data_IF_569860800957
#
_entry.id   IF_569860800957
#
_cell.length_a   1.000
_cell.length_b   1.000
_cell.length_c   1.000
_cell.angle_alpha   90.00
_cell.angle_beta   90.00
_cell.angle_gamma   90.00
#
_symmetry.space_group_name_H-M   'P 1'
#
loop_
_entity.id
_entity.type
_entity.pdbx_description
1 polymer ?
#
# COMPACT_ATOMS: atom_id res chain seq x y z
N UNK A 1 -30.71 33.98 43.03
CA UNK A 1 -29.96 33.15 43.79
C UNK A 1 -29.53 31.85 43.47
N UNK A 2 -28.88 31.52 43.19
CA UNK A 2 -28.15 30.12 42.49
C UNK A 2 -28.76 29.35 41.29
N UNK A 3 -28.49 29.70 39.88
CA UNK A 3 -27.76 28.66 39.07
C UNK A 3 -27.21 27.39 39.77
N UNK A 4 -27.51 26.27 39.31
CA UNK A 4 -26.45 25.10 38.55
C UNK A 4 -27.59 23.83 38.45
N UNK A 5 -26.74 23.01 37.81
CA UNK A 5 -27.60 21.74 37.05
C UNK A 5 -28.38 21.05 36.94
N UNK A 6 -29.19 21.36 35.39
CA UNK A 6 -29.77 19.88 35.11
C UNK A 6 -29.40 19.82 33.53
N UNK A 7 -28.26 19.52 33.09
CA UNK A 7 -28.28 18.94 31.71
C UNK A 7 -27.01 18.67 31.90
N UNK A 8 -27.50 17.09 32.35
CA UNK A 8 -26.60 15.77 32.13
C UNK A 8 -27.05 14.75 32.47
N UNK A 9 -27.62 13.75 31.29
CA UNK A 9 -28.43 12.71 30.81
C UNK A 9 -28.56 12.55 29.26
N UNK A 10 -27.62 12.05 28.72
CA UNK A 10 -28.00 12.16 27.29
C UNK A 10 -26.53 11.89 26.38
N UNK A 11 -25.45 11.18 27.27
CA UNK A 11 -24.36 10.68 26.73
C UNK A 11 -24.18 9.43 28.04
N UNK A 12 -24.61 8.39 27.30
CA UNK A 12 -23.93 6.61 27.13
C UNK A 12 -25.10 5.84 26.11
N UNK A 13 -24.10 5.39 25.19
CA UNK A 13 -24.64 4.65 24.39
C UNK A 13 -23.56 4.83 22.99
N UNK A 14 -22.70 4.02 22.87
CA UNK A 14 -21.29 4.02 22.10
C UNK A 14 -20.80 3.36 22.49
N UNK A 15 -20.90 1.98 23.15
CA UNK A 15 -19.93 0.75 23.54
C UNK A 15 -19.69 0.11 22.34
N UNK A 16 -18.28 0.53 21.59
CA UNK A 16 -17.98 -0.89 20.72
C UNK A 16 -18.80 -2.16 20.52
N UNK A 17 -19.40 -2.26 19.41
CA UNK A 17 -19.98 -3.79 18.82
C UNK A 17 -18.61 -3.85 17.97
N UNK A 18 -18.05 -4.98 18.64
CA UNK A 18 -17.33 -5.67 17.70
C UNK A 18 -18.12 -6.38 16.47
N UNK A 19 -18.20 -5.63 15.53
CA UNK A 19 -18.95 -5.99 14.12
C UNK A 19 -18.40 -7.36 13.43
N UNK A 20 -18.78 -8.50 13.67
CA UNK A 20 -18.80 -9.75 12.69
C UNK A 20 -18.64 -8.97 11.20
N UNK A 21 -17.37 -9.70 10.61
CA UNK A 21 -17.05 -9.07 8.70
C UNK A 21 -18.13 -9.41 8.08
N UNK A 22 -18.97 -8.38 7.68
CA UNK A 22 -19.79 -8.46 6.71
C UNK A 22 -19.78 -9.95 5.56
N UNK A 23 -20.16 -10.26 5.02
CA UNK A 23 -19.72 -11.20 3.95
C UNK A 23 -19.93 -10.25 2.48
N UNK A 24 -21.06 -9.17 2.90
CA UNK A 24 -21.73 -8.54 1.86
C UNK A 24 -19.90 -7.60 1.28
N UNK A 25 -19.05 -7.84 2.11
CA UNK A 25 -18.08 -6.64 1.46
C UNK A 25 -17.45 -7.30 0.45
N UNK A 26 -17.22 -8.65 0.71
CA UNK A 26 -16.87 -9.28 -0.55
C UNK A 26 -17.30 -9.59 -1.14
N UNK A 27 -18.40 -9.61 -1.37
CA UNK A 27 -19.35 -9.48 -3.24
C UNK A 27 -19.20 -8.37 -4.04
N UNK A 28 -18.54 -7.71 -3.94
CA UNK A 28 -17.49 -6.63 -4.69
C UNK A 28 -16.95 -7.38 -5.61
N UNK A 29 -16.16 -8.51 -5.15
CA UNK A 29 -15.57 -8.92 -5.82
C UNK A 29 -15.87 -9.80 -6.58
N UNK A 30 -14.91 -10.41 -7.84
CA UNK A 30 -15.02 -11.47 -8.48
C UNK A 30 -15.22 -12.95 -7.48
N UNK A 31 -16.24 -14.18 -8.02
CA UNK A 31 -15.72 -15.38 -7.47
C UNK A 31 -14.83 -15.87 -7.62
N UNK A 32 -13.57 -15.66 -7.94
CA UNK A 32 -12.53 -16.38 -8.24
C UNK A 32 -11.60 -15.36 -6.54
N UNK A 33 -11.79 -14.44 -6.62
CA UNK A 33 -11.06 -13.56 -5.60
C UNK A 33 -11.92 -13.49 -4.42
N UNK A 34 -13.02 -13.60 -4.06
CA UNK A 34 -13.80 -13.56 -2.94
C UNK A 34 -13.47 -15.08 -2.09
N UNK A 35 -13.48 -16.17 -3.34
CA UNK A 35 -13.18 -17.39 -3.15
C UNK A 35 -11.79 -17.50 -2.57
N UNK A 36 -11.12 -16.69 -2.95
CA UNK A 36 -9.17 -16.91 -2.47
C UNK A 36 -9.14 -16.09 -1.28
N UNK A 37 -10.00 -15.30 -1.31
CA UNK A 37 -9.63 -14.16 0.22
C UNK A 37 -10.22 -15.29 1.59
N UNK A 38 -11.57 -15.68 1.03
CA UNK A 38 -12.04 -16.66 2.27
C UNK A 38 -10.91 -17.83 2.68
N UNK A 39 -10.77 -18.42 1.80
CA UNK A 39 -9.90 -19.86 2.22
C UNK A 39 -8.34 -19.21 3.09
N UNK A 40 -7.82 -17.83 2.47
CA UNK A 40 -6.29 -17.73 3.02
C UNK A 40 -6.84 -16.97 4.04
N UNK A 41 -7.79 -15.98 4.40
CA UNK A 41 -8.58 -15.71 5.61
C UNK A 41 -9.98 -15.81 6.14
N UNK A 42 -10.01 -17.25 6.82
CA UNK A 42 -11.16 -17.65 7.08
C UNK A 42 -12.20 -16.65 8.49
N UNK A 43 -11.30 -15.64 8.73
CA UNK A 43 -11.81 -14.93 9.67
C UNK A 43 -13.29 -13.56 9.27
N UNK A 44 -12.75 -13.64 7.31
CA UNK A 44 -12.95 -12.71 6.97
C UNK A 44 -12.07 -11.39 7.15
N UNK A 45 -12.63 -10.46 6.13
CA UNK A 45 -11.93 -8.85 6.11
C UNK A 45 -11.55 -8.54 7.06
N UNK A 46 -10.91 -7.27 7.38
CA UNK A 46 -10.47 -6.81 8.83
C UNK A 46 -11.42 -5.01 8.04
N UNK A 47 -12.23 -4.49 9.41
CA UNK A 47 -12.79 -3.09 9.18
C UNK A 47 -12.46 -2.26 8.02
N UNK A 48 -10.54 -2.00 8.50
CA UNK A 48 -10.39 -1.34 7.50
C UNK A 48 -10.38 -1.57 5.69
N UNK A 49 -10.26 -3.27 5.90
CA UNK A 49 -10.26 -3.88 4.26
C UNK A 49 -11.92 -2.91 4.00
N UNK A 50 -12.59 -3.88 4.55
CA UNK A 50 -13.97 -3.00 4.89
C UNK A 50 -14.22 -2.04 3.63
N UNK A 51 -13.93 -0.91 5.08
CA UNK A 51 -13.81 0.81 4.59
C UNK A 51 -13.37 1.29 2.95
N UNK A 52 -11.46 0.47 3.02
CA UNK A 52 -10.90 1.48 2.08
C UNK A 52 -11.70 0.60 0.69
N UNK A 53 -12.22 -0.59 0.45
CA UNK A 53 -13.01 -1.21 -0.38
C UNK A 53 -14.38 -0.85 -0.64
N UNK A 54 -14.96 0.06 -0.13
CA UNK A 54 -16.02 0.59 -0.26
C UNK A 54 -15.58 2.37 -1.20
N UNK A 55 -14.40 3.05 -0.22
CA UNK A 55 -14.16 4.03 -0.85
C UNK A 55 -13.28 4.03 -1.89
N UNK A 56 -13.13 3.08 -2.32
CA UNK A 56 -12.21 2.72 -3.68
C UNK A 56 -12.77 2.10 -4.66
N UNK A 57 -14.47 1.58 -4.62
CA UNK A 57 -15.57 1.42 -5.67
C UNK A 57 -16.16 2.55 -5.71
N UNK A 58 -15.89 3.47 -5.00
CA UNK A 58 -16.97 4.45 -5.28
C UNK A 58 -15.79 5.73 -6.42
N UNK A 59 -14.65 5.27 -6.82
CA UNK A 59 -13.62 5.89 -7.11
C UNK A 59 -12.90 7.30 -6.30
N UNK A 60 -13.22 7.21 -5.24
CA UNK A 60 -12.59 8.04 -4.22
C UNK A 60 -10.99 7.80 -4.14
N UNK A 61 -10.64 8.18 -4.17
CA UNK A 61 -8.93 8.33 -3.39
C UNK A 61 -8.84 7.84 -1.84
N UNK A 62 -8.00 7.19 -1.40
CA UNK A 62 -8.37 6.79 0.22
C UNK A 62 -6.67 7.08 0.96
N UNK A 63 -6.78 7.25 1.95
CA UNK A 63 -6.14 7.39 3.06
C UNK A 63 -6.15 6.32 4.18
N UNK A 64 -5.36 5.08 4.00
CA UNK A 64 -5.95 3.85 4.68
C UNK A 64 -4.71 4.47 6.23
N UNK A 65 -5.12 4.40 7.42
CA UNK A 65 -4.43 4.90 8.60
C UNK A 65 -4.53 3.53 9.42
N UNK A 66 -4.22 2.77 9.91
CA UNK A 66 -3.92 1.05 10.80
C UNK A 66 -2.97 0.37 11.01
N UNK A 67 -2.22 -0.08 11.83
CA UNK A 67 -1.42 -0.90 12.64
C UNK A 67 -1.14 -1.57 11.22
N UNK A 68 0.57 -2.12 11.75
CA UNK A 68 0.79 -3.24 10.96
C UNK A 68 0.34 -4.69 11.21
N UNK A 69 -0.21 -5.57 10.30
CA UNK A 69 -0.89 -7.03 10.58
C UNK A 69 -2.49 -6.36 10.31
N UNK A 70 -2.88 -5.08 10.00
CA UNK A 70 -4.21 -4.87 9.68
C UNK A 70 -4.55 -5.21 7.91
N UNK A 71 -3.66 -5.70 7.46
CA UNK A 71 -4.57 -6.30 6.22
C UNK A 71 -4.14 -4.83 5.27
N UNK A 72 -3.45 -4.15 5.40
CA UNK A 72 -3.67 -2.68 4.61
C UNK A 72 -3.11 -2.98 2.94
N UNK A 73 -2.26 -4.31 2.81
CA UNK A 73 -2.13 -4.38 1.52
C UNK A 73 -2.69 -4.67 0.79
N UNK A 74 -3.34 -5.77 1.18
CA UNK A 74 -4.89 -6.35 0.51
C UNK A 74 -5.96 -5.05 0.69
N UNK A 75 -6.30 -4.41 1.56
CA UNK A 75 -7.10 -3.12 1.25
C UNK A 75 -6.81 -1.99 0.09
N UNK A 76 -5.70 -2.08 -0.24
CA UNK A 76 -5.08 -0.97 -1.35
C UNK A 76 -4.90 -2.03 -2.64
N UNK A 77 -4.71 -3.17 -2.71
CA UNK A 77 -4.73 -4.29 -3.76
C UNK A 77 -5.96 -4.99 -4.30
N UNK A 78 -6.27 -5.51 -3.26
CA UNK A 78 -7.51 -6.17 -4.23
C UNK A 78 -8.16 -6.03 -5.07
N UNK A 79 -8.59 -4.66 -4.86
CA UNK A 79 -10.16 -4.07 -6.12
C UNK A 79 -8.75 -4.18 -7.71
N UNK A 80 -8.00 -3.58 -7.54
CA UNK A 80 -6.98 -4.00 -8.39
C UNK A 80 -6.82 -4.76 -9.48
N UNK A 81 -5.92 -5.64 -8.32
CA UNK A 81 -6.17 -7.19 -8.26
C UNK A 81 -7.06 -7.81 -9.05
N UNK A 82 -8.49 -8.05 -8.66
CA UNK A 82 -9.65 -8.07 -9.13
C UNK A 82 -9.78 -7.93 -10.66
N UNK A 83 -9.84 -6.74 -10.64
CA UNK A 83 -9.67 -5.57 -12.51
C UNK A 83 -8.81 -6.74 -13.36
N UNK A 84 -8.00 -6.56 -12.37
CA UNK A 84 -6.38 -7.34 -14.05
C UNK A 84 -6.98 -8.55 -13.54
N UNK A 85 -7.34 -9.23 -13.00
CA UNK A 85 -7.49 -10.81 -13.45
C UNK A 85 -8.68 -11.26 -14.67
N UNK A 86 -9.86 -10.29 -14.01
CA UNK A 86 -10.85 -10.47 -14.76
C UNK A 86 -10.40 -9.95 -16.14
N UNK A 87 -10.06 -9.27 -16.43
CA UNK A 87 -9.25 -8.60 -17.67
C UNK A 87 -8.92 -9.33 -18.44
N UNK A 88 -7.50 -10.43 -18.15
CA UNK A 88 -6.92 -10.89 -18.29
C UNK A 88 -7.61 -12.50 -18.48
N UNK A 89 -8.86 -12.87 -18.00
CA UNK A 89 -9.74 -13.77 -18.18
C UNK A 89 -10.61 -13.99 -19.51
N UNK A 90 -11.03 -12.44 -19.94
CA UNK A 90 -11.26 -12.31 -20.71
C UNK A 90 -10.65 -13.13 -22.31
N UNK A 91 -11.64 -14.13 -23.28
CA UNK A 91 -10.87 -14.24 -24.38
C UNK A 91 -10.41 -13.38 -25.38
N UNK A 92 -8.90 -13.43 -25.95
CA UNK A 92 -8.19 -12.78 -26.78
C UNK A 92 -8.71 -12.09 -27.57
N UNK A 93 -9.86 -11.95 -27.99
CA UNK A 93 -10.90 -10.79 -28.62
C UNK A 93 -10.40 -9.38 -28.79
N UNK A 94 -9.83 -9.20 -27.36
CA UNK A 94 -9.45 -8.07 -27.35
C UNK A 94 -7.60 -7.30 -27.33
N UNK A 95 -6.85 -6.78 -27.96
CA UNK A 95 -5.87 -6.79 -27.28
C UNK A 95 -5.97 -6.31 -26.33
N UNK A 96 -5.16 -6.97 -25.24
CA UNK A 96 -5.42 -5.80 -24.05
C UNK A 96 -4.57 -4.51 -24.25
N UNK A 97 -4.74 -3.35 -23.30
CA UNK A 97 -4.05 -2.54 -23.19
C UNK A 97 -2.44 -2.63 -22.72
N UNK A 98 -1.67 -2.29 -23.20
CA UNK A 98 -0.57 -2.55 -22.69
C UNK A 98 -0.02 -1.79 -21.91
N UNK A 99 0.57 -2.06 -20.55
CA UNK A 99 1.32 -0.85 -19.79
C UNK A 99 1.06 -1.18 -18.39
N UNK A 100 1.02 -0.09 -17.34
CA UNK A 100 1.55 -0.58 -15.68
C UNK A 100 -0.21 -0.04 -15.71
N UNK A 101 -0.73 -0.95 -14.85
CA UNK A 101 -1.81 -0.44 -14.38
C UNK A 101 -1.68 0.03 -12.84
N UNK A 102 -0.78 -0.88 -12.50
CA UNK A 102 -0.79 -0.42 -10.61
C UNK A 102 0.74 0.37 -10.65
N UNK A 103 0.53 1.39 -10.39
CA UNK A 103 1.80 2.26 -9.94
C UNK A 103 1.63 2.20 -8.20
N UNK A 104 3.01 1.17 -7.86
CA UNK A 104 3.09 0.88 -6.30
C UNK A 104 4.62 2.05 -5.66
N UNK A 105 4.47 3.23 -5.43
CA UNK A 105 5.61 3.69 -5.09
C UNK A 105 5.92 3.37 -3.27
N UNK A 106 7.13 2.91 -3.33
CA UNK A 106 7.43 2.72 -1.70
C UNK A 106 8.79 4.00 -1.13
N UNK A 107 8.94 4.25 -0.10
CA UNK A 107 9.82 5.05 0.37
C UNK A 107 10.91 4.32 0.55
N UNK A 108 10.77 2.99 0.44
CA UNK A 108 12.32 1.66 1.02
C UNK A 108 12.15 0.90 -0.15
N UNK A 109 13.17 0.91 -0.66
CA UNK A 109 13.54 -0.31 -1.59
C UNK A 109 13.02 -2.22 -1.00
N UNK A 110 13.61 -2.13 0.17
CA UNK A 110 13.42 -3.38 1.22
C UNK A 110 12.00 -3.41 1.35
N UNK A 111 10.58 -2.98 1.50
CA UNK A 111 9.98 -2.77 1.78
C UNK A 111 8.62 -3.17 -0.29
N UNK A 112 9.14 -2.16 -1.04
CA UNK A 112 8.92 -2.32 -2.02
C UNK A 112 9.29 -3.93 -2.41
N UNK A 113 9.95 -4.21 -2.21
CA UNK A 113 10.76 -6.12 -2.40
C UNK A 113 9.45 -6.86 -1.71
N UNK A 114 9.33 -6.65 -0.46
CA UNK A 114 8.61 -7.67 0.71
C UNK A 114 7.16 -7.48 -0.07
N UNK A 115 6.67 -6.63 -0.54
CA UNK A 115 5.47 -6.14 -1.63
C UNK A 115 5.40 -7.28 -2.76
N UNK A 116 6.51 -7.05 -3.32
CA UNK A 116 6.25 -8.02 -4.41
C UNK A 116 6.41 -9.36 -4.12
N UNK A 117 6.91 -9.78 -3.06
CA UNK A 117 6.61 -11.26 -2.57
C UNK A 117 5.78 -11.51 -2.16
N UNK A 118 4.90 -10.47 -1.77
CA UNK A 118 3.93 -10.79 -0.69
C UNK A 118 2.42 -10.99 -1.96
N UNK A 119 2.29 -10.04 -2.76
CA UNK A 119 1.46 -10.24 -4.07
C UNK A 119 1.68 -11.86 -4.73
N UNK A 120 2.86 -12.41 -4.25
CA UNK A 120 2.96 -13.62 -5.26
C UNK A 120 1.64 -14.76 -4.80
N UNK A 121 0.94 -14.85 -3.52
CA UNK A 121 0.29 -15.82 -2.73
C UNK A 121 -1.12 -15.38 -3.62
N UNK A 122 -1.51 -14.16 -3.26
CA UNK A 122 -2.73 -13.67 -3.99
C UNK A 122 -3.17 -14.11 -5.59
N UNK A 123 -1.93 -13.83 -6.27
CA UNK A 123 -2.01 -13.80 -7.86
C UNK A 123 -2.06 -15.20 -8.49
N UNK A 124 -1.15 -16.43 -7.44
CA UNK A 124 -0.75 -17.83 -7.69
C UNK A 124 -2.46 -18.05 -7.62
N UNK A 125 -3.05 -17.79 -5.81
CA UNK A 125 -4.27 -19.02 -5.90
C UNK A 125 -5.49 -18.32 -6.66
N UNK A 126 -5.56 -16.85 -6.85
CA UNK A 126 -6.55 -16.40 -7.71
C UNK A 126 -6.48 -17.05 -8.82
N UNK A 127 -5.64 -17.08 -9.79
CA UNK A 127 -5.38 -17.75 -10.75
C UNK A 127 -5.51 -19.04 -11.16
N UNK A 128 -5.29 -19.91 -10.02
CA UNK A 128 -5.51 -21.21 -9.82
C UNK A 128 -6.65 -21.22 -9.79
N UNK A 129 -8.03 -20.63 -8.99
CA UNK A 129 -9.45 -20.90 -9.05
C UNK A 129 -9.89 -20.42 -10.23
N UNK A 130 -9.33 -19.22 -11.00
CA UNK A 130 -10.14 -19.32 -12.28
C UNK A 130 -9.71 -20.12 -13.29
N UNK A 131 -8.86 -21.40 -13.21
CA UNK A 131 -8.20 -22.03 -13.96
C UNK A 131 -8.65 -23.18 -13.96
N UNK A 132 -9.35 -23.49 -11.95
CA UNK A 132 -10.01 -24.10 -11.95
C UNK A 132 -11.71 -24.96 -12.42
N UNK A 133 -12.06 -23.10 -12.90
CA UNK A 133 -13.51 -22.26 -13.00
C UNK A 133 -13.19 -22.56 -14.99
N UNK A 134 -12.28 -22.87 -15.59
CA UNK A 134 -12.17 -23.61 -16.89
C UNK A 134 -12.03 -21.85 -17.82
N UNK A 135 -11.24 -21.11 -16.58
CA UNK A 135 -10.95 -19.62 -17.43
C UNK A 135 -9.12 -19.81 -18.01
N UNK A 136 -8.47 -19.22 -18.86
CA UNK A 136 -7.29 -19.36 -19.18
C UNK A 136 -6.81 -18.23 -18.00
N UNK A 137 -5.86 -18.91 -17.48
CA UNK A 137 -4.49 -18.68 -16.11
C UNK A 137 -4.92 -17.21 -16.40
N UNK A 138 -5.13 -16.46 -16.01
CA UNK A 138 -4.27 -15.13 -16.14
C UNK A 138 -2.85 -14.54 -15.39
N UNK A 139 -2.37 -14.32 -16.66
CA UNK A 139 -0.88 -13.81 -15.98
C UNK A 139 -0.39 -12.50 -15.33
N UNK A 140 -0.67 -11.91 -14.72
CA UNK A 140 -0.75 -10.78 -14.35
C UNK A 140 0.77 -10.70 -13.63
N UNK A 141 1.54 -9.74 -14.23
CA UNK A 141 2.95 -9.49 -13.69
C UNK A 141 3.53 -8.45 -12.97
N UNK A 142 3.98 -8.83 -11.99
CA UNK A 142 5.19 -7.57 -10.95
C UNK A 142 6.22 -7.24 -11.71
N UNK A 143 6.45 -6.06 -11.40
CA UNK A 143 7.88 -5.50 -11.75
C UNK A 143 8.49 -4.98 -10.84
N UNK A 144 9.80 -4.68 -10.32
CA UNK A 144 10.60 -3.41 -9.93
C UNK A 144 11.59 -2.66 -10.55
N UNK A 145 10.96 -1.42 -10.75
CA UNK A 145 11.69 -0.27 -11.34
C UNK A 145 12.27 0.46 -10.37
N UNK A 146 14.19 0.30 -9.42
CA UNK A 146 14.37 1.07 -8.54
C UNK A 146 15.72 1.38 -8.82
N UNK A 147 16.78 2.47 -8.15
CA UNK A 147 18.17 2.75 -8.48
C UNK A 147 18.41 1.52 -9.14
N UNK A 148 18.48 0.17 -8.26
CA UNK A 148 19.54 -1.26 -8.60
C UNK A 148 19.11 -1.91 -9.48
N UNK A 149 18.21 -1.13 -10.50
CA UNK A 149 17.35 -2.25 -11.41
C UNK A 149 18.56 -2.00 -12.92
N UNK A 150 19.02 -2.96 -12.94
CA UNK A 150 20.24 -3.02 -14.37
C UNK A 150 20.02 -2.18 -15.83
N UNK A 151 20.64 -1.63 -16.69
CA UNK A 151 20.14 -1.55 -17.93
C UNK A 151 19.50 -2.38 -18.38
N UNK A 152 19.30 -3.87 -18.61
CA UNK A 152 19.01 -4.56 -18.98
C UNK A 152 17.16 -4.97 -18.65
N UNK A 153 17.45 -4.71 -17.37
CA UNK A 153 16.03 -4.88 -16.39
C UNK A 153 15.32 -3.65 -17.29
N UNK A 154 15.77 -2.52 -17.40
CA UNK A 154 14.99 -1.27 -17.52
C UNK A 154 14.28 -1.22 -18.85
N UNK A 155 14.94 -1.95 -19.67
CA UNK A 155 15.21 -2.35 -21.23
C UNK A 155 13.57 -3.22 -21.22
N UNK A 156 14.02 -4.62 -20.49
CA UNK A 156 12.73 -5.12 -20.29
C UNK A 156 11.48 -4.74 -19.85
N UNK A 157 11.60 -3.77 -19.11
CA UNK A 157 10.03 -3.42 -18.47
C UNK A 157 9.68 -2.35 -19.39
N UNK A 158 10.62 -1.76 -20.40
CA UNK A 158 10.21 -1.16 -21.33
C UNK A 158 9.26 -1.42 -22.44
N UNK A 159 10.32 -2.61 -23.02
CA UNK A 159 9.26 -3.54 -23.94
C UNK A 159 8.45 -3.90 -23.91
N UNK A 160 8.16 -5.06 -22.29
CA UNK A 160 7.07 -5.39 -21.55
C UNK A 160 6.80 -5.38 -20.44
N UNK A 161 6.06 -4.13 -20.19
CA UNK A 161 5.59 -3.35 -18.93
C UNK A 161 4.96 -4.84 -18.09
N UNK A 162 5.02 -4.42 -16.94
CA UNK A 162 4.58 -5.69 -15.74
C UNK A 162 2.99 -4.87 -15.68
N UNK A 163 1.81 -5.55 -15.42
CA UNK A 163 0.84 -4.95 -14.82
C UNK A 163 1.01 -4.31 -13.23
N UNK A 164 1.78 -4.19 -12.67
CA UNK A 164 1.89 -3.88 -11.64
C UNK A 164 3.34 -3.75 -11.35
N UNK A 165 3.98 -2.42 -11.62
CA UNK A 165 5.11 -1.20 -11.03
C UNK A 165 5.62 -1.38 -9.90
N UNK A 166 6.38 -1.19 -9.27
CA UNK A 166 6.32 -1.24 -7.83
C UNK A 166 7.82 -0.80 -8.07
N UNK A 167 8.00 0.78 -7.39
CA UNK A 167 9.00 1.60 -7.73
C UNK A 167 8.95 3.43 -6.22
N UNK A 168 10.36 3.51 -6.81
CA UNK A 168 10.12 4.28 -5.79
C UNK A 168 10.25 5.64 -6.07
N UNK A 169 10.05 6.56 -5.25
CA UNK A 169 9.82 8.34 -5.54
C UNK A 169 10.91 8.77 -7.09
N UNK A 170 12.38 8.89 -6.35
CA UNK A 170 12.92 9.12 -7.24
C UNK A 170 13.09 8.22 -8.58
N UNK A 171 12.94 7.07 -8.87
CA UNK A 171 12.70 6.20 -9.91
C UNK A 171 11.60 6.50 -10.69
N UNK A 172 10.85 6.52 -9.98
CA UNK A 172 9.36 7.43 -10.84
C UNK A 172 9.47 8.41 -11.51
N UNK A 173 9.85 9.39 -10.93
CA UNK A 173 10.35 10.46 -11.55
C UNK A 173 11.56 10.61 -12.98
N UNK A 174 12.34 9.78 -12.69
CA UNK A 174 13.27 9.35 -13.72
C UNK A 174 12.44 8.80 -15.00
N UNK A 175 11.32 8.08 -14.42
CA UNK A 175 10.31 7.36 -15.79
C UNK A 175 9.94 8.52 -16.77
N UNK A 176 8.96 9.43 -16.01
CA UNK A 176 8.72 10.33 -16.14
C UNK A 176 9.48 11.90 -16.98
N UNK A 177 10.41 11.68 -16.48
CA UNK A 177 11.54 12.62 -17.50
C UNK A 177 12.30 11.98 -18.58
N UNK A 178 11.95 10.83 -19.17
CA UNK A 178 12.64 10.17 -20.16
C UNK A 178 11.28 9.32 -21.08
N UNK A 179 11.89 8.59 -21.99
CA UNK A 179 10.55 7.68 -22.93
C UNK A 179 10.19 6.85 -22.11
N UNK A 180 10.62 6.64 -21.22
CA UNK A 180 10.35 5.22 -20.04
C UNK A 180 8.86 5.66 -19.30
N UNK A 181 8.40 6.81 -19.78
CA UNK A 181 7.16 7.51 -19.26
C UNK A 181 6.13 6.98 -20.06
N UNK A 182 5.91 6.22 -21.26
CA UNK A 182 4.97 5.83 -21.96
C UNK A 182 4.40 4.43 -21.73
N UNK A 183 5.18 3.85 -20.60
CA UNK A 183 4.49 2.20 -20.04
C UNK A 183 3.52 2.99 -18.99
N UNK A 184 3.73 3.95 -18.57
CA UNK A 184 2.78 4.69 -17.53
C UNK A 184 1.51 4.90 -17.95
N UNK A 185 1.32 4.92 -19.45
CA UNK A 185 0.23 5.44 -19.44
C UNK A 185 -1.19 5.08 -19.33
N UNK A 186 -1.39 3.69 -18.68
CA UNK A 186 -2.05 3.14 -18.33
C UNK A 186 -2.42 3.11 -16.81
N UNK A 187 -1.86 3.62 -16.14
CA UNK A 187 -2.26 3.54 -15.04
C UNK A 187 -3.56 3.88 -14.64
N UNK A 188 -4.21 3.40 -13.40
CA UNK A 188 -5.35 3.98 -12.93
C UNK A 188 -5.30 3.60 -11.53
N UNK A 189 -4.27 2.82 -10.92
CA UNK A 189 -4.01 3.26 -9.36
C UNK A 189 -2.94 3.31 -9.03
N UNK A 190 -2.68 4.37 -8.29
CA UNK A 190 -1.41 4.88 -7.56
C UNK A 190 -1.70 4.23 -6.13
N UNK A 191 -0.48 3.41 -5.56
CA UNK A 191 -0.67 2.99 -4.39
C UNK A 191 0.72 3.89 -3.80
N UNK A 192 0.43 4.31 -2.55
CA UNK A 192 1.67 4.82 -1.58
C UNK A 192 1.60 4.84 -0.36
N UNK A 193 2.77 3.81 -0.47
CA UNK A 193 3.13 3.31 0.70
C UNK A 193 3.81 4.25 2.20
N UNK A 194 4.31 3.94 3.10
CA UNK A 194 4.49 4.91 3.91
C UNK A 194 4.05 6.35 4.08
N UNK A 195 2.97 6.83 3.94
CA UNK A 195 2.88 7.85 3.12
C UNK A 195 3.86 8.74 4.02
N UNK A 196 3.17 8.79 5.94
CA UNK A 196 3.89 9.58 6.62
C UNK A 196 5.38 9.72 6.38
N UNK A 197 6.36 8.40 6.02
CA UNK A 197 8.02 8.92 5.65
C UNK A 197 7.92 10.17 4.59
N UNK A 198 6.82 10.55 3.97
CA UNK A 198 7.18 10.89 3.04
C UNK A 198 6.66 12.39 3.08
N UNK A 199 5.59 12.88 3.51
CA UNK A 199 4.97 13.89 4.15
C UNK A 199 5.62 14.54 5.21
N UNK A 200 5.96 16.10 4.29
CA UNK A 200 6.50 16.61 5.44
C UNK A 200 8.20 17.05 5.32
N UNK A 201 8.68 16.34 3.90
CA UNK A 201 10.43 16.38 3.91
C UNK A 201 10.16 16.92 2.15
N UNK A 202 11.14 16.87 1.73
CA UNK A 202 11.29 17.17 0.10
C UNK A 202 11.58 16.24 -0.65
N UNK A 203 11.67 15.13 -0.57
CA UNK A 203 11.60 14.08 -1.20
C UNK A 203 9.68 13.65 -1.11
N UNK A 204 8.73 13.78 -0.37
CA UNK A 204 7.26 14.07 -0.25
C UNK A 204 7.24 14.98 -1.34
N UNK A 205 7.65 16.38 -1.20
CA UNK A 205 7.32 17.26 -2.43
C UNK A 205 7.74 16.98 -3.62
N UNK A 206 8.79 16.40 -3.57
CA UNK A 206 9.72 15.86 -5.40
C UNK A 206 8.23 14.61 -6.09
N UNK A 207 7.63 14.04 -4.99
CA UNK A 207 6.77 13.26 -5.23
C UNK A 207 5.54 13.70 -5.85
N UNK A 208 4.96 14.54 -4.86
CA UNK A 208 3.44 15.09 -5.23
C UNK A 208 3.30 15.72 -6.53
N UNK A 209 4.65 16.37 -6.56
CA UNK A 209 4.85 16.98 -8.06
C UNK A 209 5.06 15.87 -9.56
N UNK A 210 5.75 14.50 -8.77
CA UNK A 210 5.89 13.95 -9.88
C UNK A 210 4.79 12.97 -9.88
N UNK A 211 3.45 13.01 -9.02
CA UNK A 211 2.30 12.08 -9.15
C UNK A 211 1.13 13.52 -9.86
N UNK A 212 1.29 14.75 -9.65
CA UNK A 212 0.81 15.86 -10.72
C UNK A 212 1.26 15.08 -12.81
N UNK A 213 2.44 15.46 -12.51
CA UNK A 213 3.25 14.81 -13.76
C UNK A 213 2.52 13.46 -14.43
N UNK A 214 2.50 12.36 -13.66
CA UNK A 214 1.54 11.27 -14.05
C UNK A 214 0.70 11.45 -14.32
N UNK A 215 -0.09 12.48 -13.89
CA UNK A 215 -2.10 12.56 -14.00
C UNK A 215 -1.98 13.48 -15.57
N UNK A 216 -0.72 14.36 -15.66
CA UNK A 216 -1.33 14.75 -16.83
C UNK A 216 -0.93 13.74 -18.18
N UNK A 217 0.09 12.76 -17.69
CA UNK A 217 -0.11 11.92 -19.04
C UNK A 217 -0.97 11.07 -19.37
N UNK A 218 -1.84 10.72 -18.00
CA UNK A 218 -3.43 9.96 -18.24
C UNK A 218 -4.68 10.68 -18.48
N UNK A 219 -5.66 9.91 -19.47
CA UNK A 219 -6.45 10.49 -19.67
C UNK A 219 -7.41 11.01 -18.93
N UNK A 220 -6.98 10.44 -17.33
CA UNK A 220 -7.80 10.60 -16.11
C UNK A 220 -7.07 10.77 -15.16
N UNK A 221 -6.88 11.43 -14.14
CA UNK A 221 -5.91 10.89 -13.12
C UNK A 221 -6.35 10.07 -12.34
N UNK A 222 -5.26 9.32 -11.94
CA UNK A 222 -4.82 8.10 -11.01
C UNK A 222 -5.66 7.70 -9.83
N UNK A 223 -6.51 6.81 -9.50
CA UNK A 223 -6.61 7.14 -7.99
C UNK A 223 -5.67 6.84 -7.30
N UNK A 224 -5.81 7.32 -5.90
CA UNK A 224 -4.83 7.16 -5.11
C UNK A 224 -4.72 6.66 -3.82
N UNK A 225 -4.27 5.50 -3.52
CA UNK A 225 -4.57 4.79 -1.59
C UNK A 225 -3.00 4.80 -1.53
N UNK A 226 -3.01 5.80 -0.33
CA UNK A 226 -1.92 5.62 0.93
C UNK A 226 -2.29 5.12 1.50
N UNK A 227 -0.91 4.42 2.26
CA UNK A 227 -0.66 3.40 3.37
C UNK A 227 0.00 4.49 4.48
N UNK A 228 -0.23 4.12 5.60
CA UNK A 228 0.80 4.52 6.67
C UNK A 228 0.25 3.71 8.14
N UNK A 229 0.54 3.45 9.38
CA UNK A 229 0.74 2.78 10.32
C UNK A 229 0.44 3.95 11.35
N UNK A 230 0.67 4.90 10.89
CA UNK A 230 0.76 6.08 12.05
C UNK A 230 0.88 7.23 11.19
N UNK A 231 -0.23 8.46 11.69
CA UNK A 231 -0.17 10.02 10.88
C UNK A 231 -1.03 10.65 11.60
N UNK A 232 -0.25 11.79 11.61
CA UNK A 232 -0.90 13.14 12.24
C UNK A 232 -0.44 14.44 12.03
N UNK A 233 -1.11 15.70 11.71
CA UNK A 233 -2.38 15.68 11.07
C UNK A 233 -2.95 14.56 9.98
N UNK A 234 -4.28 14.51 10.06
CA UNK A 234 -4.73 13.02 8.82
C UNK A 234 -4.84 13.78 8.03
N UNK A 235 -5.31 15.01 8.09
CA UNK A 235 -6.49 16.03 6.36
C UNK A 235 -4.67 16.16 6.10
N UNK A 236 -3.58 16.87 6.82
CA UNK A 236 -2.63 17.01 5.86
C UNK A 236 -1.84 16.20 5.25
N UNK A 237 -1.62 14.96 5.43
CA UNK A 237 -1.36 13.48 4.86
C UNK A 237 -2.24 13.44 3.46
N UNK A 238 -3.64 13.65 3.85
CA UNK A 238 -4.89 13.45 2.89
C UNK A 238 -4.29 14.04 2.13
N UNK A 239 -4.70 15.69 2.47
CA UNK A 239 -3.97 16.86 1.06
C UNK A 239 -2.60 16.60 0.37
N UNK A 240 -1.84 15.99 1.29
CA UNK A 240 -0.46 15.79 0.22
C UNK A 240 -0.39 14.82 -0.63
N UNK A 241 -1.55 13.63 -0.27
CA UNK A 241 -1.55 12.49 -1.18
C UNK A 241 -2.34 13.10 -2.19
N UNK A 242 -3.47 13.29 -2.22
CA UNK A 242 -4.66 14.00 -3.15
C UNK A 242 -4.56 15.37 -4.06
N UNK A 243 -3.48 15.72 -3.64
CA UNK A 243 -3.34 17.26 -4.07
C UNK A 243 -4.06 17.98 -4.75
N UNK A 244 -4.56 18.40 -5.45
CA UNK A 244 -6.31 18.87 -5.79
C UNK A 244 -7.38 18.21 -4.99
N UNK A 245 -7.00 16.86 -5.49
CA UNK A 245 -8.31 16.11 -5.36
C UNK A 245 -8.96 15.68 -4.19
N UNK A 246 -10.25 15.14 -3.61
CA UNK A 246 -10.13 14.55 -2.47
C UNK A 246 -9.69 13.45 -1.82
N UNK A 247 -9.51 13.27 -0.61
CA UNK A 247 -9.20 11.81 -0.57
C UNK A 247 -9.89 11.37 1.30
N UNK A 248 -10.82 10.07 0.90
CA UNK A 248 -11.36 9.84 2.18
C UNK A 248 -10.25 9.22 3.13
N UNK A 249 -9.97 9.77 3.99
CA UNK A 249 -8.95 8.95 5.36
C UNK A 249 -10.14 7.85 6.07
N UNK A 250 -9.57 6.60 6.33
CA UNK A 250 -9.98 5.47 7.52
C UNK A 250 -8.94 5.24 8.12
N UNK A 251 -9.38 5.51 9.50
CA UNK A 251 -7.92 5.20 10.25
C UNK A 251 -8.76 4.03 11.50
N UNK A 252 -8.13 2.84 11.21
CA UNK A 252 -8.34 1.83 11.92
C UNK A 252 -8.32 2.60 13.93
N UNK A 253 -8.99 2.99 14.60
CA UNK A 253 -9.29 3.43 16.18
C UNK A 253 -8.58 2.20 16.86
N UNK A 254 -7.52 2.29 17.40
CA UNK A 254 -6.88 1.47 18.09
C UNK A 254 -5.82 1.50 18.56
N UNK A 255 -5.26 1.19 19.58
CA UNK A 255 -3.90 0.76 20.29
C UNK A 255 -3.26 -0.59 20.39
N UNK A 256 -2.40 -0.52 19.36
CA UNK A 256 -1.55 -1.85 19.20
C UNK A 256 -1.77 -2.41 20.93
N UNK A 257 -2.00 -3.94 20.80
CA UNK A 257 -1.63 -4.76 22.22
C UNK A 257 -0.11 -4.88 22.29
N UNK A 258 0.41 -4.08 22.61
CA UNK A 258 1.97 -3.91 23.05
C UNK A 258 2.72 -4.76 24.08
N UNK A 259 3.43 -5.68 24.16
CA UNK A 259 4.38 -6.11 25.25
C UNK A 259 5.87 -5.80 25.08
N UNK A 260 5.71 -4.52 25.70
CA UNK A 260 7.37 -3.59 25.42
C UNK A 260 7.62 -4.11 26.38
N UNK A 261 8.83 -4.89 26.64
CA UNK A 261 10.57 -5.04 27.82
C UNK A 261 11.52 -4.01 27.16
N UNK A 262 12.05 -3.46 28.11
CA UNK A 262 12.89 -2.55 28.67
C UNK A 262 14.31 -3.94 28.87
N UNK A 263 14.49 -4.02 28.36
CA UNK A 263 15.74 -4.70 29.11
C UNK A 263 17.05 -4.66 29.75
N UNK A 264 17.82 -4.23 30.48
CA UNK A 264 19.11 -3.65 30.65
C UNK A 264 20.06 -4.92 30.54
N UNK A 265 20.63 -5.38 29.83
CA UNK A 265 21.88 -6.45 29.63
C UNK A 265 22.95 -5.91 30.79
N UNK A 266 23.28 -5.35 31.50
CA UNK A 266 24.19 -4.67 32.62
C UNK A 266 23.25 -4.17 33.94
N UNK A 267 24.41 -4.34 35.13
CA UNK A 267 23.30 -4.33 36.42
C UNK A 267 23.55 -2.64 36.13
N UNK A 268 25.18 -1.93 36.06
CA UNK A 268 25.31 -0.46 36.29
C UNK A 268 25.68 -0.15 34.60
N UNK A 269 24.43 0.88 34.45
CA UNK A 269 24.79 1.44 32.78
C UNK A 269 26.38 2.71 32.95
N UNK A 270 26.62 3.02 34.40
CA UNK A 270 27.48 3.62 34.61
C UNK A 270 29.20 2.77 34.33
N UNK A 271 28.89 1.64 34.31
CA UNK A 271 30.15 0.70 34.58
C UNK A 271 29.98 -0.34 33.42
N UNK A 272 30.14 0.27 31.79
CA UNK A 272 29.67 -0.51 30.86
C UNK A 272 30.82 -1.79 30.69
N UNK A 273 30.83 -2.92 30.62
CA UNK A 273 31.77 -4.25 31.12
C UNK A 273 32.46 -3.61 29.05
N UNK A 274 33.72 -3.63 29.31
CA UNK A 274 34.46 -3.73 27.66
C UNK A 274 34.57 -5.28 27.70
N UNK A 275 33.69 -5.73 26.25
CA UNK A 275 33.44 -6.81 25.80
C UNK A 275 35.24 -7.26 25.29
N UNK A 276 36.08 -8.01 25.70
CA UNK A 276 37.27 -8.33 25.30
C UNK A 276 37.47 -9.00 23.63
N UNK A 277 37.10 -8.33 22.90
CA UNK A 277 37.27 -8.04 21.45
C UNK A 277 37.59 -6.90 20.31
N UNK A 278 37.45 -5.14 21.53
CA UNK A 278 37.95 -4.38 20.44
C UNK A 278 38.84 -3.68 21.11
N UNK A 279 39.73 -3.60 20.07
CA UNK A 279 41.41 -3.07 20.41
C UNK A 279 42.41 -3.84 20.59
N UNK A 280 42.98 -5.11 20.43
CA UNK A 280 44.73 -4.99 20.43
C UNK A 280 44.91 -4.36 18.69
N UNK A 281 45.15 -3.67 18.47
CA UNK A 281 45.10 -3.28 17.18
C UNK A 281 45.93 -1.02 17.41
N UNK A 282 47.26 -1.12 18.16
CA UNK A 282 47.84 -0.31 17.63
C UNK A 282 47.50 0.88 18.51
N UNK A 283 47.79 1.72 18.98
CA UNK A 283 49.06 2.85 19.33
C UNK A 283 50.31 2.99 20.85
N UNK A 284 51.05 2.94 20.13
CA UNK A 284 52.28 3.84 21.18
C UNK A 284 53.45 4.39 20.48
N UNK A 285 53.43 5.46 20.00
CA UNK A 285 54.32 6.24 20.01
C UNK A 285 55.69 5.66 21.04
N UNK A 286 56.70 6.41 19.48
CA UNK A 286 58.14 5.37 20.29
C UNK A 286 59.19 5.25 18.78
#
# INVERSE_FOLDING_TARGET
MDAANDVESAAAAGADDGARPSPDALMRFSEAVRGWFLDAFPAGPTPVQEQAWEAVEGGESALVIAPTGSGKTLAAFLFALDALMREKARPAATNPPRGVRVLYVSPLKALGADVERNLQAPLAGIARRLADEGAPAPAVRTGMRTGDTTPDQRRAIQRNPPDILITTPESLYLMLTSKAREVLRGVETVIVDEVHALAGNKRGAHLALSLERLDDLLERPAQRIGLSATVRPREEVARFLGGPHPVRVIAAEGRPDLDVRVVVPVRDMTAIPVFPGADAGGLRAG
#
